data_IF_647508093440
#
_entry.id   IF_647508093440
#
_cell.length_a   1.000
_cell.length_b   1.000
_cell.length_c   1.000
_cell.angle_alpha   90.00
_cell.angle_beta   90.00
_cell.angle_gamma   90.00
#
_symmetry.space_group_name_H-M   'P 1'
#
loop_
_entity.id
_entity.type
_entity.pdbx_description
1 polymer ?
#
# COMPACT_ATOMS: atom_id res chain seq x y z
N UNK A 1 -2.24 21.81 -22.74
CA UNK A 1 -2.07 21.34 -21.31
C UNK A 1 -1.35 20.28 -22.05
N UNK A 2 0.66 20.37 -21.55
CA UNK A 2 1.45 19.60 -22.02
C UNK A 2 1.11 18.77 -20.41
N UNK A 3 1.01 17.24 -20.80
CA UNK A 3 0.93 16.48 -19.87
C UNK A 3 2.16 16.06 -19.88
N UNK A 4 3.36 16.68 -18.69
CA UNK A 4 4.33 16.16 -18.10
C UNK A 4 4.28 14.70 -18.29
N UNK A 5 5.39 14.11 -19.49
CA UNK A 5 5.65 13.09 -19.20
C UNK A 5 6.22 12.46 -17.76
N UNK A 6 5.04 12.06 -16.93
CA UNK A 6 5.98 11.82 -15.68
C UNK A 6 6.73 10.16 -16.45
N UNK A 7 8.07 10.50 -16.37
CA UNK A 7 8.87 9.46 -16.30
C UNK A 7 9.14 8.40 -14.91
N UNK A 8 8.14 7.48 -15.02
CA UNK A 8 7.95 6.54 -13.97
C UNK A 8 8.55 5.36 -14.24
N UNK A 9 9.62 4.97 -13.82
CA UNK A 9 10.23 3.59 -13.66
C UNK A 9 9.27 2.86 -13.52
N UNK A 10 9.84 1.55 -14.12
CA UNK A 10 8.98 0.43 -13.83
C UNK A 10 8.37 -0.32 -12.62
N UNK A 11 7.40 -0.69 -11.80
CA UNK A 11 7.27 -1.12 -10.56
C UNK A 11 8.51 -2.04 -10.00
N UNK A 12 9.16 -2.68 -10.75
CA UNK A 12 9.94 -3.54 -10.60
C UNK A 12 11.48 -2.80 -10.48
N UNK A 13 11.75 -1.90 -10.70
CA UNK A 13 12.99 -1.21 -10.69
C UNK A 13 12.70 -0.61 -9.39
N UNK A 14 11.63 -0.25 -8.81
CA UNK A 14 11.44 0.34 -7.05
C UNK A 14 11.54 -0.70 -6.22
N UNK A 15 11.26 -1.87 -6.83
CA UNK A 15 11.12 -3.31 -5.93
C UNK A 15 12.62 -3.76 -5.98
N UNK A 16 13.37 -3.99 -6.77
CA UNK A 16 15.11 -4.13 -6.51
C UNK A 16 15.95 -3.10 -5.67
N UNK A 17 14.88 -1.52 -5.36
CA UNK A 17 15.77 -0.70 -4.49
C UNK A 17 16.25 -1.07 -3.20
N UNK A 18 15.28 -2.14 -2.46
CA UNK A 18 15.44 -2.54 -0.79
C UNK A 18 14.59 -4.26 -1.26
N UNK A 19 15.41 -5.32 -0.83
CA UNK A 19 14.92 -6.49 -0.91
C UNK A 19 13.72 -7.03 0.26
N UNK A 20 14.03 -6.18 1.02
CA UNK A 20 12.65 -6.43 2.24
C UNK A 20 11.24 -5.31 1.52
N UNK A 21 11.31 -4.59 0.98
CA UNK A 21 10.45 -3.67 0.44
C UNK A 21 8.89 -3.81 0.55
N UNK A 22 8.45 -5.10 0.08
CA UNK A 22 7.11 -5.81 -0.03
C UNK A 22 6.91 -6.52 1.22
N UNK A 23 7.97 -6.84 2.43
CA UNK A 23 7.48 -7.37 3.68
C UNK A 23 6.89 -5.98 4.46
N UNK A 24 8.16 -5.20 4.38
CA UNK A 24 8.19 -3.56 4.93
C UNK A 24 7.04 -2.39 4.74
N UNK A 25 6.14 -2.73 3.51
CA UNK A 25 5.06 -2.03 2.86
C UNK A 25 3.87 -2.71 3.38
N UNK A 26 4.05 -4.07 3.72
CA UNK A 26 3.05 -5.07 3.91
C UNK A 26 2.29 -4.70 5.32
N UNK A 27 3.85 -4.52 6.35
CA UNK A 27 3.54 -4.55 7.58
C UNK A 27 3.35 -3.06 7.72
N UNK A 28 3.67 -1.70 7.17
CA UNK A 28 3.18 -0.64 7.25
C UNK A 28 1.40 -0.41 7.06
N UNK A 29 0.96 -1.33 6.20
CA UNK A 29 -0.24 -1.09 5.67
C UNK A 29 -0.90 -1.69 6.82
N UNK A 30 -0.67 -2.75 7.68
CA UNK A 30 -1.47 -2.99 8.35
C UNK A 30 -1.26 -2.47 10.10
N UNK A 31 -0.43 -2.10 10.00
CA UNK A 31 -0.11 -0.72 10.87
C UNK A 31 -0.86 0.55 10.60
N UNK A 32 -1.19 0.98 9.55
CA UNK A 32 -2.20 1.55 8.88
C UNK A 32 -3.62 1.58 9.43
N UNK A 33 -3.54 0.25 8.83
CA UNK A 33 -4.88 -0.45 9.16
C UNK A 33 -5.41 -0.19 10.90
N UNK A 34 -4.93 -0.66 11.84
CA UNK A 34 -5.01 -0.85 13.28
C UNK A 34 -4.72 0.86 13.46
N UNK A 35 -4.16 1.84 12.83
CA UNK A 35 -4.32 3.35 13.29
C UNK A 35 -5.61 3.87 12.98
N UNK A 36 -6.16 3.74 11.93
CA UNK A 36 -7.17 3.92 11.25
C UNK A 36 -8.17 3.72 12.00
N UNK A 37 -8.63 1.76 12.14
CA UNK A 37 -9.84 1.27 13.63
C UNK A 37 -9.86 2.03 14.82
N UNK A 38 -8.66 2.30 15.00
CA UNK A 38 -8.35 3.56 16.62
C UNK A 38 -8.41 4.63 16.78
N UNK A 39 -8.55 5.42 15.48
CA UNK A 39 -8.46 6.75 15.44
C UNK A 39 -10.02 7.38 16.06
N UNK A 40 -10.06 7.93 16.71
CA UNK A 40 -11.39 8.53 17.46
C UNK A 40 -12.08 9.50 16.47
N UNK A 41 -11.16 10.34 15.35
CA UNK A 41 -11.39 11.47 15.11
C UNK A 41 -11.95 11.36 13.52
N UNK A 42 -12.19 9.96 13.44
CA UNK A 42 -12.64 9.43 11.76
C UNK A 42 -13.96 8.93 11.90
N UNK A 43 -14.77 9.65 10.92
CA UNK A 43 -16.07 9.32 11.18
C UNK A 43 -16.64 7.68 10.69
N UNK A 44 -17.36 6.50 10.96
CA UNK A 44 -17.35 5.28 11.02
C UNK A 44 -17.52 4.77 9.46
N UNK A 45 -18.43 5.45 8.98
CA UNK A 45 -17.88 5.23 7.19
C UNK A 45 -16.64 5.27 6.45
N UNK A 46 -16.00 6.65 6.73
CA UNK A 46 -14.81 6.92 6.68
C UNK A 46 -13.77 5.62 7.13
N UNK A 47 -14.04 5.25 7.76
CA UNK A 47 -12.91 4.30 8.71
C UNK A 47 -13.15 2.78 7.97
N UNK A 48 -14.40 2.90 7.66
CA UNK A 48 -14.48 1.29 6.67
C UNK A 48 -13.61 1.23 5.13
N UNK A 49 -14.55 2.29 4.61
CA UNK A 49 -13.78 2.81 3.24
C UNK A 49 -12.46 2.98 3.08
N UNK A 50 -11.39 3.84 4.43
CA UNK A 50 -9.85 3.44 4.41
C UNK A 50 -9.56 2.21 4.88
N UNK A 51 -10.11 1.17 5.73
CA UNK A 51 -9.87 0.22 6.08
C UNK A 51 -9.98 -1.12 4.84
N UNK A 52 -11.08 -0.82 3.94
CA UNK A 52 -10.91 -1.42 2.66
C UNK A 52 -10.11 -1.26 2.01
N UNK A 53 -9.85 0.07 1.71
CA UNK A 53 -8.70 0.16 0.89
C UNK A 53 -7.22 -0.19 0.96
N UNK A 54 -7.08 -0.28 2.27
CA UNK A 54 -5.92 -0.55 2.94
C UNK A 54 -5.73 -1.89 3.26
N UNK A 55 -6.93 -2.45 3.22
CA UNK A 55 -6.76 -4.24 2.58
C UNK A 55 -6.42 -4.51 1.07
N UNK A 56 -7.16 -3.65 0.55
CA UNK A 56 -7.14 -4.15 -1.58
C UNK A 56 -5.81 -3.91 -0.97
N UNK A 57 -4.82 -2.75 -0.82
CA UNK A 57 -3.18 -2.67 -1.00
C UNK A 57 -2.88 -3.54 -0.77
N UNK A 58 -2.58 -4.19 1.05
CA UNK A 58 -2.09 -4.87 1.08
C UNK A 58 -2.31 -6.94 0.60
N UNK A 59 -3.31 -6.90 -0.28
CA UNK A 59 -3.68 -8.21 -0.94
C UNK A 59 -2.96 -7.51 -2.37
N UNK A 60 -2.72 -7.05 -2.68
CA UNK A 60 -2.12 -6.68 -3.64
C UNK A 60 -0.31 -7.12 -3.80
N UNK A 61 0.06 -6.20 -2.71
CA UNK A 61 1.35 -6.56 -2.40
C UNK A 61 1.75 -8.31 -1.88
N UNK A 62 1.25 -8.82 -1.25
CA UNK A 62 1.20 -9.72 -0.67
C UNK A 62 1.15 -11.15 -2.31
N UNK A 63 0.24 -10.35 -3.93
CA UNK A 63 0.12 -11.21 -5.01
C UNK A 63 1.08 -11.07 -5.63
N UNK A 64 1.98 -9.78 -5.60
CA UNK A 64 3.37 -9.27 -5.97
C UNK A 64 4.38 -10.38 -4.90
N UNK A 65 4.68 -10.31 -3.87
CA UNK A 65 5.74 -11.11 -2.71
C UNK A 65 5.42 -12.86 -3.37
N UNK A 66 4.19 -13.20 -3.40
CA UNK A 66 3.96 -14.77 -4.39
C UNK A 66 4.84 -14.95 -5.59
N UNK A 67 3.88 -13.91 -6.16
CA UNK A 67 5.02 -14.05 -7.74
C UNK A 67 6.67 -14.06 -7.86
N UNK A 68 7.20 -13.81 -6.68
CA UNK A 68 8.90 -13.61 -6.88
C UNK A 68 9.41 -14.33 -5.72
N UNK A 69 8.37 -15.49 -4.96
CA UNK A 69 9.34 -16.50 -4.59
C UNK A 69 8.71 -18.13 -5.38
#
# INVERSE_FOLDING_TARGET
METKKINSEPLSYFLTLSPGILTETKDFLFDLMEETARAQSIPADRKEDRIYLISHLHRLFAGLEKQRQ
#
